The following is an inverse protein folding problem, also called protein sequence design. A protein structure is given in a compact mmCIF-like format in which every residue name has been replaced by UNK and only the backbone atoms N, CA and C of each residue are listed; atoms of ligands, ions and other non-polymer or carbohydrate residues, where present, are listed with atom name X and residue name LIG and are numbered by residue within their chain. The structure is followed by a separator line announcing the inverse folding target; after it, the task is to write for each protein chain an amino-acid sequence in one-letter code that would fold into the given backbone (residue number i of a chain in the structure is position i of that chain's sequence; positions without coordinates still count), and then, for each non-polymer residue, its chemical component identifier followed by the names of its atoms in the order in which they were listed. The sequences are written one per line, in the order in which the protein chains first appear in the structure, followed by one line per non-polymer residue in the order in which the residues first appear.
data_IF_920837527480
#
_entry.id   IF_920837527480
#
_cell.length_a   1.000
_cell.length_b   1.000
_cell.length_c   1.000
_cell.angle_alpha   90.00
_cell.angle_beta   90.00
_cell.angle_gamma   90.00
#
_symmetry.space_group_name_H-M   'P 1'
#
loop_
_entity.id
_entity.type
_entity.pdbx_description
1 polymer ?
#
# COMPACT_ATOMS: atom_id res chain seq x y z
N UNK A 1 42.17 -31.99 -5.11
CA UNK A 1 41.03 -32.58 -6.09
C UNK A 1 40.26 -34.08 -5.90
N UNK A 2 40.78 -34.87 -5.77
CA UNK A 2 40.24 -35.99 -5.38
C UNK A 2 39.08 -35.79 -4.56
N UNK A 3 39.42 -35.22 -3.27
CA UNK A 3 37.97 -35.20 -2.48
C UNK A 3 37.02 -34.32 -3.22
N UNK A 4 37.42 -33.36 -3.48
CA UNK A 4 36.35 -32.38 -4.09
C UNK A 4 35.57 -33.22 -5.38
N UNK A 5 35.84 -33.93 -6.08
CA UNK A 5 35.37 -35.24 -6.72
C UNK A 5 34.61 -36.29 -5.71
N UNK A 6 34.81 -36.42 -5.05
CA UNK A 6 34.24 -37.91 -4.30
C UNK A 6 32.89 -37.02 -3.26
N UNK A 7 33.16 -34.97 -3.22
CA UNK A 7 32.18 -34.66 -2.35
C UNK A 7 31.10 -34.16 -3.57
N UNK A 8 31.32 -34.51 -4.89
CA UNK A 8 30.38 -34.07 -6.26
C UNK A 8 30.79 -32.62 -6.52
N UNK A 9 31.44 -31.66 -6.09
CA UNK A 9 31.84 -30.58 -6.00
C UNK A 9 32.51 -29.60 -7.25
N UNK A 10 32.96 -30.74 -7.79
CA UNK A 10 33.31 -30.48 -9.33
C UNK A 10 32.88 -32.15 -10.31
N UNK A 11 32.60 -31.25 -11.27
CA UNK A 11 32.21 -32.53 -12.93
C UNK A 11 32.68 -32.28 -13.37
N UNK A 12 33.49 -33.62 -14.14
CA UNK A 12 34.64 -33.15 -15.77
C UNK A 12 33.31 -32.80 -16.35
N UNK A 13 34.01 -32.17 -16.96
CA UNK A 13 33.61 -31.23 -18.52
C UNK A 13 34.56 -31.46 -19.72
N UNK A 14 33.73 -32.30 -20.59
CA UNK A 14 34.78 -32.13 -21.79
C UNK A 14 34.88 -30.72 -22.97
N UNK A 15 35.61 -30.40 -22.77
CA UNK A 15 35.58 -28.50 -23.97
C UNK A 15 36.47 -29.29 -24.98
N UNK A 16 36.03 -28.80 -26.15
CA UNK A 16 36.77 -28.48 -27.16
C UNK A 16 36.89 -27.13 -27.25
N UNK A 17 38.34 -26.80 -27.54
CA UNK A 17 38.94 -25.56 -27.97
C UNK A 17 39.92 -25.74 -29.18
N UNK A 18 39.82 -25.34 -30.01
CA UNK A 18 40.50 -25.27 -31.41
C UNK A 18 40.82 -26.79 -31.95
N UNK A 19 39.50 -27.45 -31.85
CA UNK A 19 39.53 -28.74 -32.29
C UNK A 19 40.27 -29.85 -31.79
N UNK A 20 41.11 -29.13 -29.96
CA UNK A 20 41.36 -30.45 -28.88
C UNK A 20 40.56 -30.59 -27.83
N UNK A 21 40.79 -31.71 -27.59
CA UNK A 21 40.04 -32.47 -26.11
C UNK A 21 41.00 -31.89 -25.22
N UNK A 22 40.02 -31.25 -24.38
CA UNK A 22 40.61 -30.69 -23.05
C UNK A 22 39.61 -31.35 -21.94
N UNK A 23 40.42 -31.98 -20.94
CA UNK A 23 39.78 -32.94 -19.82
C UNK A 23 39.85 -31.66 -19.16
N UNK A 24 38.05 -30.73 -18.86
CA UNK A 24 38.30 -29.82 -17.99
C UNK A 24 37.76 -30.38 -16.43
N UNK A 25 37.50 -29.71 -15.50
CA UNK A 25 36.49 -29.58 -14.53
C UNK A 25 35.46 -28.62 -14.25
N UNK A 26 34.44 -28.43 -14.19
CA UNK A 26 33.58 -27.35 -13.81
C UNK A 26 32.66 -27.79 -12.50
N UNK A 27 32.56 -26.54 -11.63
CA UNK A 27 31.83 -26.81 -10.33
C UNK A 27 30.39 -26.96 -10.80
N UNK A 28 29.98 -28.32 -9.81
CA UNK A 28 28.21 -28.21 -9.89
C UNK A 28 27.22 -27.00 -9.54
N UNK A 29 28.11 -26.67 -8.74
CA UNK A 29 27.51 -25.10 -8.48
C UNK A 29 28.16 -23.97 -7.89
N UNK A 30 27.26 -23.19 -8.81
CA UNK A 30 27.76 -21.77 -8.92
C UNK A 30 28.30 -20.69 -8.04
N UNK A 31 28.01 -21.34 -6.33
CA UNK A 31 28.57 -20.69 -5.49
C UNK A 31 29.82 -20.89 -4.76
N UNK A 32 30.28 -22.19 -4.92
CA UNK A 32 31.45 -22.63 -5.34
C UNK A 32 32.48 -22.00 -6.07
N UNK A 33 32.23 -22.41 -7.49
CA UNK A 33 32.76 -21.41 -8.32
C UNK A 33 33.00 -20.35 -7.87
N UNK A 34 32.09 -19.16 -7.58
CA UNK A 34 32.67 -17.87 -7.37
C UNK A 34 33.10 -17.53 -5.90
N UNK A 35 33.33 -18.59 -5.18
CA UNK A 35 33.84 -18.61 -3.42
C UNK A 35 35.36 -18.60 -4.39
N UNK A 36 35.64 -19.78 -4.92
CA UNK A 36 37.12 -20.22 -5.96
C UNK A 36 37.90 -19.24 -6.04
N UNK A 37 36.81 -18.75 -7.36
CA UNK A 37 37.29 -17.79 -8.06
C UNK A 37 38.00 -16.48 -6.70
N UNK A 38 37.19 -16.23 -5.99
CA UNK A 38 37.30 -14.59 -5.32
C UNK A 38 38.79 -15.32 -4.11
N UNK A 39 38.67 -16.80 -4.34
CA UNK A 39 40.66 -16.96 -3.73
C UNK A 39 41.62 -16.52 -4.21
N UNK A 40 40.88 -16.72 -5.58
CA UNK A 40 42.31 -16.88 -6.99
C UNK A 40 42.87 -15.04 -6.92
N UNK A 41 41.73 -14.20 -6.64
CA UNK A 41 41.74 -12.67 -6.54
C UNK A 41 42.26 -12.26 -5.41
N UNK A 42 43.74 -12.34 -5.25
CA UNK A 42 44.67 -11.34 -4.60
C UNK A 42 44.31 -9.55 -4.04
N UNK A 43 44.70 -9.16 -5.63
CA UNK A 43 44.99 -7.78 -5.55
C UNK A 43 43.50 -7.31 -6.29
N UNK A 44 42.56 -6.37 -5.64
CA UNK A 44 41.22 -5.69 -5.95
C UNK A 44 41.40 -4.97 -7.46
N UNK A 45 42.51 -4.36 -7.68
CA UNK A 45 42.85 -3.72 -9.14
C UNK A 45 42.23 -4.54 -10.16
N UNK A 46 42.16 -5.92 -9.78
CA UNK A 46 41.66 -7.19 -10.61
C UNK A 46 40.11 -6.82 -11.29
N UNK A 47 39.50 -6.05 -10.41
CA UNK A 47 38.05 -5.90 -10.78
C UNK A 47 38.02 -4.17 -11.16
N UNK A 48 39.06 -3.50 -11.03
CA UNK A 48 38.98 -2.06 -11.98
C UNK A 48 39.40 -2.06 -13.35
N UNK A 49 40.02 -3.50 -13.88
CA UNK A 49 40.46 -3.51 -14.68
C UNK A 49 38.98 -3.77 -15.73
N UNK A 50 39.32 -3.25 -16.80
CA UNK A 50 38.19 -3.49 -18.05
C UNK A 50 39.04 -4.83 -19.14
N UNK A 51 37.70 -5.56 -18.52
CA UNK A 51 37.26 -6.98 -19.13
C UNK A 51 36.45 -6.60 -20.62
N UNK A 52 36.79 -6.72 -21.79
CA UNK A 52 35.86 -7.27 -22.81
C UNK A 52 35.02 -5.93 -22.88
N UNK A 53 35.32 -4.44 -22.77
CA UNK A 53 35.35 -3.61 -23.06
C UNK A 53 33.95 -3.07 -21.88
N UNK A 54 34.21 -3.62 -20.46
CA UNK A 54 33.71 -3.32 -19.25
C UNK A 54 34.49 -3.09 -18.09
N UNK A 55 34.19 -2.67 -17.50
CA UNK A 55 35.38 -2.62 -16.01
C UNK A 55 33.93 -4.01 -15.31
N UNK A 56 34.51 -5.03 -14.57
CA UNK A 56 34.18 -6.09 -14.19
C UNK A 56 33.48 -6.00 -12.57
N UNK A 57 33.80 -5.42 -12.21
CA UNK A 57 33.13 -4.40 -11.05
C UNK A 57 31.75 -4.21 -11.11
N UNK A 58 31.47 -4.02 -12.29
CA UNK A 58 30.13 -3.39 -12.87
C UNK A 58 28.99 -4.70 -13.69
N UNK A 59 30.16 -5.67 -14.20
CA UNK A 59 29.39 -6.76 -14.86
C UNK A 59 28.88 -7.73 -13.94
N UNK A 60 27.58 -8.10 -13.77
CA UNK A 60 26.68 -8.95 -13.29
C UNK A 60 27.30 -10.23 -12.63
N UNK A 61 27.75 -11.12 -13.81
CA UNK A 61 28.56 -11.92 -13.66
C UNK A 61 29.91 -12.07 -12.25
N UNK A 62 30.37 -10.52 -11.77
CA UNK A 62 31.60 -10.38 -10.79
C UNK A 62 30.95 -10.30 -8.96
N UNK A 63 29.75 -9.84 -9.55
CA UNK A 63 29.26 -9.07 -8.37
C UNK A 63 29.09 -10.09 -7.25
N UNK A 64 28.97 -11.39 -7.45
CA UNK A 64 28.69 -12.31 -6.40
C UNK A 64 30.38 -12.65 -5.85
N UNK A 65 31.33 -12.84 -6.71
CA UNK A 65 32.52 -12.96 -6.48
C UNK A 65 33.17 -12.17 -5.63
N UNK A 66 32.86 -10.67 -6.11
CA UNK A 66 33.19 -9.61 -5.38
C UNK A 66 32.61 -9.32 -4.24
N UNK A 67 31.32 -10.31 -3.67
CA UNK A 67 30.58 -10.37 -2.39
C UNK A 67 31.63 -10.95 -1.78
N UNK A 68 31.86 -12.69 -2.05
CA UNK A 68 33.34 -13.51 -1.56
C UNK A 68 34.50 -12.65 -1.13
N UNK A 69 34.80 -11.76 -2.04
CA UNK A 69 36.03 -11.37 -1.73
C UNK A 69 36.23 -10.41 -0.30
N UNK A 70 34.99 -9.54 -0.48
CA UNK A 70 34.73 -8.54 0.77
C UNK A 70 34.43 -9.43 2.00
N UNK A 71 34.24 -10.47 2.35
CA UNK A 71 34.13 -11.39 3.20
C UNK A 71 35.31 -12.25 3.28
N UNK A 72 36.40 -11.99 2.83
CA UNK A 72 37.91 -12.76 3.32
C UNK A 72 38.52 -11.65 4.13
N UNK A 73 38.57 -12.73 5.55
CA UNK A 73 39.37 -12.23 6.38
C UNK A 73 40.94 -11.92 6.38
N UNK A 74 41.20 -12.69 5.56
CA UNK A 74 42.93 -12.64 5.15
C UNK A 74 43.52 -11.51 4.49
N UNK A 75 42.92 -10.60 3.56
CA UNK A 75 42.47 -9.55 2.95
C UNK A 75 42.66 -7.85 3.76
N UNK A 76 44.34 -7.55 4.12
CA UNK A 76 44.30 -6.90 4.81
C UNK A 76 43.06 -5.06 4.87
N UNK A 77 42.77 -4.77 5.98
CA UNK A 77 41.78 -4.31 6.32
C UNK A 77 42.21 -2.71 5.26
N UNK A 78 43.62 -2.73 5.02
CA UNK A 78 44.02 -1.11 4.25
C UNK A 78 43.62 -1.20 2.78
N UNK A 79 43.75 -2.71 2.10
CA UNK A 79 43.54 -2.71 1.22
C UNK A 79 42.46 -2.80 0.62
N UNK A 80 41.43 -3.06 1.89
CA UNK A 80 39.62 -3.01 2.11
C UNK A 80 39.46 -1.45 1.72
N UNK A 81 40.26 -0.76 2.44
CA UNK A 81 39.90 0.91 2.56
C UNK A 81 40.07 1.79 1.11
N UNK A 82 41.28 0.60 0.80
CA UNK A 82 42.16 1.51 -1.11
C UNK A 82 40.99 1.30 -1.79
N UNK A 83 40.76 0.02 -1.87
CA UNK A 83 39.48 -0.28 -2.99
C UNK A 83 37.85 0.03 -2.98
N UNK A 84 37.93 0.59 -1.24
CA UNK A 84 36.60 1.65 -1.07
C UNK A 84 37.06 3.11 -1.70
N UNK A 85 38.38 3.79 -1.41
CA UNK A 85 38.78 4.71 -1.56
C UNK A 85 38.24 5.01 -3.18
N UNK A 86 38.78 4.33 -3.66
CA UNK A 86 39.05 3.92 -5.73
C UNK A 86 37.96 3.99 -5.94
N UNK A 87 36.58 3.27 -5.39
CA UNK A 87 35.14 3.67 -5.82
C UNK A 87 34.93 4.90 -5.71
N UNK A 88 34.75 5.45 -4.33
CA UNK A 88 34.51 6.62 -4.22
C UNK A 88 35.17 7.92 -5.23
N UNK A 89 36.51 7.81 -5.42
CA UNK A 89 37.00 8.71 -6.36
C UNK A 89 36.55 8.67 -7.26
N UNK A 90 36.17 7.37 -8.29
CA UNK A 90 35.81 6.88 -9.28
C UNK A 90 35.01 7.74 -10.63
N UNK A 91 36.29 8.19 -11.22
CA UNK A 91 35.78 9.63 -12.19
C UNK A 91 35.77 8.91 -13.15
N UNK A 92 34.36 8.90 -14.23
CA UNK A 92 34.00 8.38 -15.27
C UNK A 92 34.78 9.31 -16.69
N UNK A 93 34.43 10.75 -16.25
CA UNK A 93 35.29 11.43 -17.37
C UNK A 93 33.95 11.66 -18.83
N UNK A 94 32.67 10.42 -18.96
CA UNK A 94 32.02 10.30 -19.54
C UNK A 94 30.95 11.73 -19.28
N UNK A 95 30.48 11.98 -18.40
CA UNK A 95 29.83 12.98 -17.95
C UNK A 95 29.66 13.58 -17.20
N UNK A 96 28.94 14.96 -16.79
CA UNK A 96 28.81 15.61 -15.85
C UNK A 96 28.65 15.37 -14.60
N UNK A 97 27.16 13.72 -14.89
CA UNK A 97 26.67 13.45 -13.67
C UNK A 97 27.49 12.00 -13.33
N UNK A 98 29.04 11.71 -13.93
CA UNK A 98 29.93 10.81 -13.47
C UNK A 98 28.83 9.29 -13.20
N UNK A 99 28.07 9.15 -14.37
CA UNK A 99 27.47 7.91 -14.28
C UNK A 99 28.31 6.67 -14.01
N UNK A 100 29.19 6.03 -14.13
CA UNK A 100 29.88 4.77 -13.45
C UNK A 100 30.36 5.00 -12.36
N UNK A 101 30.74 6.52 -11.80
CA UNK A 101 30.84 7.14 -10.04
C UNK A 101 29.76 6.40 -9.48
N UNK A 102 28.23 6.85 -10.07
CA UNK A 102 27.33 6.45 -9.22
C UNK A 102 26.60 5.00 -8.97
N UNK A 103 27.72 3.91 -10.12
CA UNK A 103 27.71 2.57 -10.16
C UNK A 103 29.04 2.17 -8.92
N UNK A 104 29.82 2.52 -8.73
CA UNK A 104 31.01 2.60 -8.38
C UNK A 104 30.13 3.06 -6.38
N UNK A 105 29.71 3.69 -6.48
CA UNK A 105 29.39 4.14 -5.43
C UNK A 105 27.94 3.21 -4.72
N UNK A 106 27.48 2.12 -5.62
CA UNK A 106 26.53 1.02 -5.56
C UNK A 106 27.23 0.28 -4.95
N UNK A 107 28.51 0.17 -5.57
CA UNK A 107 29.22 -1.27 -5.02
C UNK A 107 30.24 -0.57 -3.93
N UNK A 108 30.72 0.29 -3.60
CA UNK A 108 30.91 0.66 -2.19
C UNK A 108 29.76 0.50 -1.24
N UNK A 109 28.51 0.79 -1.12
CA UNK A 109 27.48 0.18 -0.32
C UNK A 109 27.53 -0.83 0.06
N UNK A 110 27.48 -1.87 -1.42
CA UNK A 110 26.89 -3.24 -1.33
C UNK A 110 28.51 -3.86 -0.18
N UNK A 111 29.37 -3.14 -0.45
CA UNK A 111 30.42 -3.89 0.57
C UNK A 111 30.54 -3.50 1.67
N UNK A 112 29.86 -3.00 2.13
CA UNK A 112 29.30 -2.31 3.98
C UNK A 112 28.25 -3.62 4.53
N UNK A 113 27.99 -4.65 3.74
CA UNK A 113 27.68 -5.81 4.33
C UNK A 113 28.48 -6.51 4.77
N UNK A 114 29.48 -6.84 4.35
CA UNK A 114 30.50 -7.88 4.47
C UNK A 114 31.50 -6.96 6.01
N UNK A 115 31.57 -5.38 5.63
CA UNK A 115 32.79 -4.88 6.03
C UNK A 115 31.79 -3.89 6.85
N UNK A 116 31.19 -4.25 7.46
CA UNK A 116 29.93 -2.20 8.06
C UNK A 116 31.55 -1.30 9.29
N UNK A 117 32.38 -2.05 9.35
CA UNK A 117 33.69 -1.12 10.56
C UNK A 117 34.41 -0.04 9.64
N UNK A 118 34.07 -0.08 8.04
CA UNK A 118 34.97 0.54 7.55
C UNK A 118 35.04 2.14 7.73
N UNK A 119 36.33 2.52 7.54
CA UNK A 119 36.33 3.90 8.35
C UNK A 119 35.46 5.05 6.89
N UNK A 120 35.13 4.74 6.22
CA UNK A 120 34.71 5.00 4.79
C UNK A 120 32.88 4.79 4.91
N UNK A 121 32.73 4.40 5.99
CA UNK A 121 31.00 4.02 5.78
C UNK A 121 30.46 4.78 6.05
N UNK A 122 30.43 5.81 7.10
CA UNK A 122 30.08 7.33 7.00
C UNK A 122 29.71 7.85 5.87
N UNK A 123 31.42 7.96 5.17
CA UNK A 123 30.89 9.00 3.86
C UNK A 123 30.06 8.09 2.43
N UNK A 124 30.20 6.91 2.53
CA UNK A 124 29.35 6.28 1.61
C UNK A 124 27.81 6.28 1.63
N UNK A 125 27.49 6.63 2.87
CA UNK A 125 26.02 6.54 3.62
C UNK A 125 25.27 7.67 3.45
N UNK A 126 26.19 8.72 3.80
CA UNK A 126 26.08 10.31 3.83
C UNK A 126 25.69 10.82 2.31
N UNK A 127 26.79 10.01 1.64
CA UNK A 127 26.81 10.31 -0.28
C UNK A 127 25.56 9.66 -0.97
N UNK A 128 24.93 7.95 -0.54
CA UNK A 128 23.54 7.74 -0.57
C UNK A 128 22.28 8.67 -0.44
N UNK A 129 22.59 9.33 0.81
CA UNK A 129 21.51 9.91 1.46
C UNK A 129 21.13 10.94 0.90
N UNK A 130 22.20 11.86 0.30
CA UNK A 130 22.18 12.79 -0.82
C UNK A 130 21.78 12.91 -2.07
N UNK A 131 22.21 11.37 -2.40
CA UNK A 131 20.91 11.28 -3.27
C UNK A 131 19.71 10.81 -3.28
N UNK A 132 19.19 10.36 -2.25
CA UNK A 132 17.81 10.23 -2.49
C UNK A 132 17.03 10.96 -1.32
N UNK A 133 18.17 11.76 -0.61
CA UNK A 133 17.36 13.39 -0.26
C UNK A 133 16.78 14.51 -0.71
N UNK A 134 15.57 15.23 -0.82
CA UNK A 134 15.22 16.02 -1.92
C UNK A 134 16.46 17.10 -1.74
N UNK A 135 16.63 17.91 -3.33
CA UNK A 135 16.02 19.08 -3.45
C UNK A 135 14.87 18.87 -5.01
N UNK A 136 15.28 18.10 -5.40
CA UNK A 136 14.97 18.01 -6.82
C UNK A 136 13.43 17.22 -6.71
N UNK A 137 12.94 17.91 -7.43
CA UNK A 137 11.41 17.54 -8.02
C UNK A 137 11.90 16.60 -9.23
N UNK A 138 11.70 15.30 -8.94
CA UNK A 138 11.28 14.70 -10.71
C UNK A 138 12.48 13.07 -10.47
N UNK A 139 12.49 12.58 -9.84
CA UNK A 139 12.43 10.85 -10.43
C UNK A 139 12.35 9.85 -9.16
N UNK A 140 10.92 9.23 -9.34
CA UNK A 140 10.42 8.62 -8.15
C UNK A 140 11.17 7.11 -8.46
N UNK A 141 12.43 7.46 -9.50
CA UNK A 141 13.54 6.12 -9.45
C UNK A 141 14.08 6.36 -9.11
N UNK A 142 15.10 7.42 -8.51
CA UNK A 142 16.06 7.61 -7.90
C UNK A 142 15.58 7.51 -6.38
N UNK A 143 14.73 7.56 -5.80
CA UNK A 143 14.59 7.64 -4.23
C UNK A 143 14.44 6.19 -4.09
N UNK A 144 13.36 4.95 -5.28
CA UNK A 144 13.76 3.77 -5.42
C UNK A 144 14.62 2.89 -5.40
N UNK A 145 15.56 3.59 -6.04
CA UNK A 145 16.71 2.93 -6.24
C UNK A 145 18.03 3.44 -4.86
N UNK A 146 17.70 5.01 -4.25
CA UNK A 146 18.48 4.78 -2.85
C UNK A 146 17.65 4.10 -1.94
N UNK A 147 16.65 3.53 -1.59
CA UNK A 147 15.80 2.97 -0.61
C UNK A 147 16.04 1.81 -0.51
N UNK A 148 16.55 1.25 -1.64
CA UNK A 148 16.84 -0.41 -1.96
C UNK A 148 17.73 -0.72 -1.32
N UNK A 149 18.94 0.16 -2.13
CA UNK A 149 20.36 -0.04 -1.86
C UNK A 149 20.18 0.61 -0.37
N UNK A 150 20.08 1.33 0.68
CA UNK A 150 20.04 1.59 1.79
C UNK A 150 19.36 -0.06 2.89
N UNK A 151 18.61 -0.36 2.39
CA UNK A 151 17.91 -1.86 2.79
C UNK A 151 18.84 -2.59 2.88
N UNK A 152 19.67 -2.85 1.69
CA UNK A 152 20.53 -3.65 0.92
C UNK A 152 22.37 -3.57 2.40
N UNK A 153 22.33 -2.20 2.97
CA UNK A 153 23.22 -1.56 3.33
C UNK A 153 23.27 -1.65 4.73
N UNK A 154 25.25 -1.90 5.79
CA UNK A 154 24.45 -2.36 7.13
C UNK A 154 23.37 -1.37 7.42
N UNK A 155 22.58 -1.94 8.54
CA UNK A 155 21.81 -1.37 9.47
C UNK A 155 21.98 0.45 10.10
N UNK A 156 23.53 -0.01 11.12
CA UNK A 156 23.50 0.97 11.92
C UNK A 156 24.24 2.18 11.93
N UNK A 157 24.59 2.06 10.35
CA UNK A 157 25.86 3.33 10.21
C UNK A 157 24.76 4.25 9.35
N UNK A 158 23.66 3.84 8.45
CA UNK A 158 22.30 4.17 8.19
C UNK A 158 21.74 5.00 9.11
N UNK A 159 21.48 4.08 10.24
CA UNK A 159 20.08 4.95 11.22
C UNK A 159 20.98 6.02 12.12
N UNK A 160 22.34 6.00 12.42
CA UNK A 160 23.18 7.13 12.61
C UNK A 160 23.44 8.25 11.96
N UNK A 161 23.37 8.07 10.74
CA UNK A 161 23.47 9.31 9.76
C UNK A 161 22.14 10.15 9.71
N UNK A 162 21.23 9.19 9.64
CA UNK A 162 19.87 9.92 9.81
C UNK A 162 19.32 10.70 10.65
N UNK A 163 19.88 10.16 11.89
CA UNK A 163 19.96 10.83 13.40
C UNK A 163 20.59 11.92 13.41
N UNK A 164 21.73 12.08 12.89
CA UNK A 164 22.86 13.10 12.37
C UNK A 164 21.84 14.12 11.56
N UNK A 165 21.14 13.91 10.73
CA UNK A 165 20.86 14.71 9.62
C UNK A 165 19.52 15.48 10.32
N UNK A 166 18.89 14.64 11.03
CA UNK A 166 17.45 15.10 11.83
C UNK A 166 17.80 15.79 12.74
N UNK A 167 19.14 16.01 13.23
CA UNK A 167 19.41 17.01 14.50
C UNK A 167 19.95 18.09 13.67
N UNK A 168 20.25 18.11 12.61
CA UNK A 168 21.12 19.59 11.77
C UNK A 168 20.24 19.74 10.85
N UNK A 169 19.16 19.43 10.20
CA UNK A 169 18.61 19.84 9.12
C UNK A 169 17.28 21.24 9.56
N UNK A 170 17.30 22.25 8.69
CA UNK A 170 16.44 22.97 9.04
C UNK A 170 15.33 23.22 8.20
N UNK A 171 15.47 22.39 7.07
CA UNK A 171 14.54 21.90 6.30
C UNK A 171 13.42 21.31 5.99
N UNK A 172 11.93 20.86 6.70
CA UNK A 172 11.03 20.27 6.91
C UNK A 172 10.69 19.13 6.02
N UNK A 173 10.71 19.14 5.17
CA UNK A 173 10.84 18.14 3.90
C UNK A 173 11.64 16.89 3.67
N UNK A 174 13.56 17.37 4.00
CA UNK A 174 14.37 16.52 4.52
C UNK A 174 13.86 15.60 5.99
N UNK A 175 13.75 16.93 7.04
CA UNK A 175 13.20 16.25 8.11
C UNK A 175 12.02 15.24 8.20
N UNK A 176 10.80 15.64 7.18
CA UNK A 176 9.89 14.70 7.17
C UNK A 176 10.39 13.32 6.52
N UNK A 177 11.13 13.08 5.47
CA UNK A 177 12.21 12.04 5.16
C UNK A 177 12.60 11.58 5.89
N UNK A 178 14.00 11.84 6.37
CA UNK A 178 14.31 10.98 7.68
C UNK A 178 13.27 10.79 8.85
N UNK A 179 12.40 11.17 9.08
CA UNK A 179 11.05 10.62 9.64
C UNK A 179 10.77 9.51 9.31
N UNK A 180 10.27 9.13 8.26
CA UNK A 180 9.92 8.42 7.50
C UNK A 180 10.68 6.88 6.99
N UNK A 181 11.84 7.08 7.21
CA UNK A 181 13.07 6.26 6.81
C UNK A 181 13.57 5.51 7.79
N UNK A 182 13.55 6.38 8.98
CA UNK A 182 13.72 5.95 10.48
C UNK A 182 12.56 4.85 10.96
N UNK A 183 11.66 5.68 10.77
CA UNK A 183 10.19 4.29 10.90
C UNK A 183 10.00 3.25 10.65
N UNK A 184 10.51 2.94 9.20
CA UNK A 184 10.83 1.81 8.12
C UNK A 184 12.22 1.12 9.16
N UNK A 185 12.96 2.11 9.19
CA UNK A 185 14.10 0.95 9.67
C UNK A 185 14.38 1.33 10.90
N UNK A 186 13.99 1.85 12.17
CA UNK A 186 14.66 2.17 13.22
C UNK A 186 14.30 0.91 14.56
N UNK A 187 13.34 0.19 13.96
CA UNK A 187 13.04 -0.93 14.93
C UNK A 187 13.96 -1.92 15.52
N UNK A 188 13.98 -1.67 16.85
CA UNK A 188 15.46 -2.22 17.68
C UNK A 188 16.44 -1.58 17.63
N UNK A 189 16.51 -0.08 17.35
CA UNK A 189 17.60 0.91 17.74
C UNK A 189 16.95 1.75 18.59
N UNK A 190 17.46 1.68 19.33
CA UNK A 190 16.57 2.44 20.92
C UNK A 190 17.31 4.48 20.97
N UNK A 191 18.09 4.12 20.58
CA UNK A 191 18.77 5.77 20.00
C UNK A 191 17.61 6.42 18.65
N UNK A 192 17.14 6.08 18.09
CA UNK A 192 16.04 6.50 17.26
C UNK A 192 15.23 7.39 17.73
N UNK A 193 14.27 6.15 19.36
CA UNK A 193 13.58 6.24 19.91
C UNK A 193 13.78 7.55 20.61
N UNK A 194 15.10 7.65 21.24
CA UNK A 194 15.09 8.80 22.40
C UNK A 194 15.65 10.28 21.79
N UNK A 195 16.26 9.85 20.54
CA UNK A 195 16.53 11.29 19.56
C UNK A 195 15.02 11.63 19.15
N UNK A 196 14.22 10.72 18.35
CA UNK A 196 12.78 11.61 18.46
C UNK A 196 12.03 11.63 19.56
N UNK A 197 12.16 11.09 20.75
CA UNK A 197 11.38 11.98 22.13
C UNK A 197 11.80 13.24 21.97
N UNK A 198 13.11 13.36 22.13
CA UNK A 198 13.74 14.59 22.40
C UNK A 198 12.99 15.45 21.25
N UNK A 199 13.26 15.15 20.02
CA UNK A 199 12.79 16.28 18.98
C UNK A 199 11.25 16.62 19.08
N UNK A 200 10.59 15.54 19.20
CA UNK A 200 8.77 15.92 19.27
C UNK A 200 8.99 17.07 20.19
N UNK A 201 9.23 16.76 21.74
CA UNK A 201 9.06 18.04 22.49
C UNK A 201 10.27 19.15 22.15
N UNK A 202 10.53 19.13 21.25
CA UNK A 202 10.99 20.60 20.36
C UNK A 202 10.01 21.18 19.71
N UNK A 203 8.99 20.23 18.68
CA UNK A 203 8.42 20.56 17.79
C UNK A 203 6.85 20.45 17.80
N UNK A 204 6.26 20.36 19.68
CA UNK A 204 5.09 20.19 19.89
C UNK A 204 4.03 20.85 19.13
N UNK A 205 4.90 22.63 18.42
CA UNK A 205 3.09 22.96 17.99
C UNK A 205 3.34 23.54 16.38
N UNK A 206 4.49 22.66 15.89
CA UNK A 206 4.62 21.74 14.44
C UNK A 206 4.00 20.83 13.54
N UNK A 207 3.45 21.07 12.39
CA UNK A 207 2.93 20.43 11.99
C UNK A 207 3.97 18.77 11.78
N UNK A 208 4.92 18.66 12.00
CA UNK A 208 6.13 17.76 12.19
C UNK A 208 6.26 17.09 13.07
N UNK A 209 5.49 17.53 14.50
CA UNK A 209 5.25 16.19 15.54
C UNK A 209 4.26 15.42 15.02
N UNK A 210 3.83 15.15 13.46
CA UNK A 210 3.04 14.05 13.03
C UNK A 210 4.23 12.77 12.46
N UNK A 211 5.11 13.60 11.88
CA UNK A 211 5.81 12.96 11.45
C UNK A 211 7.24 12.12 12.30
N UNK A 212 7.20 13.14 13.11
CA UNK A 212 7.85 12.35 14.26
C UNK A 212 6.94 10.98 15.21
N UNK A 213 5.62 11.24 15.61
CA UNK A 213 5.21 10.75 15.87
C UNK A 213 4.43 9.71 15.44
N UNK A 214 4.87 9.78 13.71
CA UNK A 214 4.34 8.08 12.85
C UNK A 214 5.76 7.39 12.83
N UNK A 215 7.03 8.38 13.38
CA UNK A 215 8.21 7.43 12.91
C UNK A 215 8.32 6.29 14.40
N UNK A 216 8.24 6.97 15.49
CA UNK A 216 7.96 6.59 17.01
C UNK A 216 6.76 5.57 16.94
N UNK A 217 5.85 5.84 16.55
CA UNK A 217 4.79 4.07 16.22
C UNK A 217 5.47 3.26 15.31
N UNK A 218 6.12 3.61 14.20
CA UNK A 218 6.51 2.81 13.54
C UNK A 218 7.35 2.05 13.63
N UNK A 219 8.56 2.38 14.96
CA UNK A 219 9.68 1.68 15.29
C UNK A 219 9.44 1.37 16.86
N UNK A 220 8.45 1.48 17.46
CA UNK A 220 7.90 1.25 18.70
C UNK A 220 6.11 1.20 18.67
N UNK A 221 5.07 0.40 18.33
CA UNK A 221 4.14 0.54 18.46
C UNK A 221 3.54 0.78 19.52
N UNK A 222 3.65 0.77 20.70
CA UNK A 222 3.77 0.88 22.35
C UNK A 222 4.32 2.38 22.44
N UNK A 223 4.40 3.33 21.55
CA UNK A 223 5.60 4.30 21.81
C UNK A 223 4.31 4.59 22.62
N UNK A 224 4.59 5.71 24.00
CA UNK A 224 3.36 6.44 24.47
C UNK A 224 3.15 8.13 24.13
N UNK A 225 4.91 8.41 23.64
CA UNK A 225 4.19 10.24 23.24
C UNK A 225 4.32 9.68 21.61
N UNK A 226 4.57 9.26 20.84
CA UNK A 226 3.67 8.72 19.40
C UNK A 226 2.48 8.82 19.69
N UNK A 227 1.78 7.82 20.08
CA UNK A 227 -0.25 7.79 20.34
C UNK A 227 -0.38 8.73 20.95
N UNK A 228 0.11 9.19 22.10
CA UNK A 228 -0.54 10.31 22.94
C UNK A 228 -0.46 11.93 22.61
N UNK A 229 0.60 12.28 20.72
CA UNK A 229 0.90 13.00 19.95
C UNK A 229 -0.86 13.22 18.94
N UNK A 230 -1.05 11.93 18.98
CA UNK A 230 -2.44 11.95 17.65
C UNK A 230 -3.63 11.58 18.49
N UNK A 231 -3.45 11.06 19.62
CA UNK A 231 -4.75 11.82 20.29
C UNK A 231 -5.41 13.03 20.99
N UNK A 232 -3.75 13.36 20.92
CA UNK A 232 -4.20 15.02 21.50
C UNK A 232 -5.14 15.95 20.45
N UNK A 233 -4.29 15.65 19.31
CA UNK A 233 -5.07 15.76 17.91
C UNK A 233 -6.89 15.70 17.44
N UNK A 234 -6.77 14.53 18.11
CA UNK A 234 -8.42 14.31 17.85
C UNK A 234 -9.40 14.74 18.61
N UNK A 235 -9.14 15.85 18.77
CA UNK A 235 -10.15 16.78 19.54
C UNK A 235 -11.37 17.82 17.98
N UNK A 236 -12.57 17.89 18.28
CA UNK A 236 -13.17 18.33 17.57
C UNK A 236 -12.98 19.16 17.01
N UNK A 237 -12.95 20.14 16.38
CA UNK A 237 -12.43 21.25 15.73
C UNK A 237 -10.76 21.58 15.63
N UNK A 238 -9.87 20.68 15.94
CA UNK A 238 -8.48 21.30 15.90
C UNK A 238 -8.04 21.27 14.22
N UNK A 239 -7.44 22.35 13.69
CA UNK A 239 -7.17 22.07 12.49
C UNK A 239 -6.37 21.16 11.84
N UNK A 240 -5.81 20.18 12.59
CA UNK A 240 -4.80 19.03 12.49
C UNK A 240 -5.37 17.78 12.43
N UNK A 241 -6.84 17.68 13.03
CA UNK A 241 -7.73 16.22 12.96
C UNK A 241 -7.93 15.80 12.14
N UNK A 242 -7.90 16.08 10.75
CA UNK A 242 -7.76 15.35 9.36
C UNK A 242 -6.42 14.77 9.10
N UNK A 243 -5.45 15.70 8.99
CA UNK A 243 -4.06 15.72 8.72
C UNK A 243 -3.77 13.85 10.01
N UNK A 244 -4.11 14.72 10.88
CA UNK A 244 -3.64 13.18 12.02
C UNK A 244 -4.13 12.23 11.74
N UNK A 245 -5.79 11.99 11.49
CA UNK A 245 -6.27 10.79 11.04
C UNK A 245 -5.44 9.68 9.82
N UNK A 246 -5.36 10.89 8.97
CA UNK A 246 -4.75 10.56 7.58
C UNK A 246 -3.10 10.02 8.20
N UNK A 247 -2.42 10.33 9.14
CA UNK A 247 -0.93 10.12 9.31
C UNK A 247 -1.43 8.51 10.25
N UNK A 248 -2.00 8.45 11.06
CA UNK A 248 -2.74 7.07 11.81
C UNK A 248 -2.87 6.10 10.73
N UNK A 249 -3.72 6.10 9.79
CA UNK A 249 -4.15 5.57 8.63
C UNK A 249 -2.97 4.52 8.18
N UNK A 250 -2.09 5.28 7.83
CA UNK A 250 -0.41 4.85 7.10
C UNK A 250 0.60 4.28 8.54
N UNK A 251 0.88 4.53 9.32
CA UNK A 251 1.72 4.58 10.20
C UNK A 251 1.00 3.43 12.01
N UNK A 252 -0.36 2.97 11.78
CA UNK A 252 -1.03 2.73 13.02
C UNK A 252 -1.06 1.17 12.72
N UNK A 253 -1.56 0.35 11.40
CA UNK A 253 -2.17 -0.44 10.95
C UNK A 253 -1.67 -1.87 11.65
N UNK A 254 -3.09 -2.39 12.72
CA UNK A 254 -2.82 -2.96 13.34
C UNK A 254 -2.66 -2.57 15.01
N UNK A 255 -2.46 -1.61 15.30
CA UNK A 255 -1.71 -0.92 16.29
C UNK A 255 -3.11 -0.65 17.66
N UNK A 256 -3.19 -1.79 18.12
CA UNK A 256 -3.96 -1.98 19.62
C UNK A 256 -4.24 -0.60 20.22
N UNK A 257 -3.38 0.45 20.85
CA UNK A 257 -3.11 1.27 21.27
C UNK A 257 -4.25 2.24 20.57
N UNK A 258 -3.63 2.33 18.91
CA UNK A 258 -4.49 3.45 18.10
C UNK A 258 -5.67 2.66 17.58
N UNK A 259 -5.78 1.77 17.75
CA UNK A 259 -7.65 1.38 17.69
C UNK A 259 -8.35 1.32 18.95
N UNK A 260 -7.87 0.86 20.00
CA UNK A 260 -8.92 1.30 21.42
C UNK A 260 -9.11 2.48 21.40
N UNK A 261 -7.93 3.71 21.51
CA UNK A 261 -8.51 5.02 21.38
C UNK A 261 -9.28 5.50 20.10
N UNK A 262 -9.32 5.23 18.81
CA UNK A 262 -10.12 5.40 17.92
C UNK A 262 -11.74 4.80 18.31
N UNK A 263 -11.60 3.97 19.02
CA UNK A 263 -12.97 3.48 19.39
C UNK A 263 -13.81 3.77 20.39
N UNK A 264 -12.73 3.82 21.11
CA UNK A 264 -13.23 5.00 22.72
C UNK A 264 -13.90 6.53 22.16
N UNK A 265 -12.95 6.90 21.61
CA UNK A 265 -13.49 8.02 20.38
C UNK A 265 -14.63 8.03 19.71
N UNK A 266 -14.91 7.24 18.95
CA UNK A 266 -16.02 6.78 18.23
C UNK A 266 -17.86 7.30 19.03
N UNK A 267 -18.13 8.15 18.80
CA UNK A 267 -19.19 8.56 19.92
C UNK A 267 -20.24 9.11 18.87
N UNK A 268 -21.77 9.20 19.25
CA UNK A 268 -22.59 9.36 18.42
C UNK A 268 -22.64 11.31 18.57
N UNK A 269 -21.62 11.67 19.50
CA UNK A 269 -22.11 13.28 19.59
C UNK A 269 -21.43 13.76 19.00
N UNK A 270 -20.22 13.42 17.70
CA UNK A 270 -19.59 13.97 16.62
C UNK A 270 -20.75 14.44 15.74
N UNK A 271 -20.00 14.79 14.58
CA UNK A 271 -20.71 15.17 13.89
C UNK A 271 -20.90 14.51 12.63
N UNK A 272 -21.67 14.11 11.14
CA UNK A 272 -21.79 12.78 10.49
C UNK A 272 -20.21 12.98 9.60
N UNK A 273 -19.44 13.75 9.40
CA UNK A 273 -18.47 14.26 8.82
C UNK A 273 -17.08 13.57 9.78
N UNK A 274 -17.06 13.86 10.83
CA UNK A 274 -15.80 13.16 12.02
C UNK A 274 -16.15 11.70 12.16
N UNK A 275 -17.74 11.36 12.35
CA UNK A 275 -17.72 9.79 12.55
C UNK A 275 -17.59 9.25 11.01
N UNK A 276 -17.49 9.73 9.95
CA UNK A 276 -16.89 8.96 8.56
C UNK A 276 -15.01 9.00 8.37
N UNK A 277 -14.55 10.16 8.66
CA UNK A 277 -13.44 10.11 9.06
C UNK A 277 -12.26 9.39 10.20
N UNK A 278 -13.56 9.13 11.47
CA UNK A 278 -12.99 8.05 12.28
C UNK A 278 -12.93 6.54 11.74
N UNK A 279 -14.05 6.10 11.33
CA UNK A 279 -14.67 5.34 10.67
C UNK A 279 -13.81 4.84 9.54
N UNK A 280 -13.71 5.80 8.60
CA UNK A 280 -12.38 5.41 7.82
C UNK A 280 -10.52 5.38 8.02
N UNK A 281 -10.61 5.99 8.99
CA UNK A 281 -9.19 5.62 9.71
C UNK A 281 -9.20 4.10 10.31
N UNK A 282 -10.30 3.24 10.75
CA UNK A 282 -10.35 2.04 11.58
C UNK A 282 -10.67 1.04 10.79
N UNK A 283 -11.39 1.54 9.34
CA UNK A 283 -11.73 0.92 8.18
C UNK A 283 -10.00 0.45 7.82
N UNK A 284 -8.93 1.45 7.94
CA UNK A 284 -7.53 1.10 7.15
C UNK A 284 -7.14 0.23 8.35
N UNK A 285 -7.04 0.82 9.83
CA UNK A 285 -6.22 0.58 10.78
C UNK A 285 -6.56 -0.83 11.11
N UNK A 286 -7.66 -0.66 11.61
CA UNK A 286 -8.30 -2.10 12.02
C UNK A 286 -8.71 -3.36 10.94
N UNK A 287 -8.22 -3.54 9.82
CA UNK A 287 -9.38 -4.07 8.36
C UNK A 287 -9.02 -5.71 9.42
N UNK A 288 -10.04 -6.72 9.08
CA UNK A 288 -10.58 -7.51 9.87
C UNK A 288 -9.83 -7.79 11.17
N UNK A 289 -9.68 -6.48 11.79
CA UNK A 289 -9.12 -6.94 13.16
C UNK A 289 -10.17 -7.06 14.21
N UNK A 290 -10.12 -8.41 14.83
CA UNK A 290 -11.51 -9.10 16.21
C UNK A 290 -11.70 -7.94 16.97
N UNK A 291 -11.05 -6.86 17.13
CA UNK A 291 -11.06 -5.41 18.70
C UNK A 291 -11.53 -4.57 18.06
N UNK A 292 -11.89 -4.30 16.36
CA UNK A 292 -12.49 -3.11 15.81
C UNK A 292 -14.13 -4.27 15.40
N UNK A 293 -13.91 -5.00 14.92
CA UNK A 293 -15.32 -5.83 14.93
C UNK A 293 -16.09 -5.59 16.22
N UNK A 294 -15.58 -6.48 16.86
CA UNK A 294 -16.18 -6.12 18.64
C UNK A 294 -16.51 -4.83 18.91
N UNK A 295 -15.63 -4.10 18.47
CA UNK A 295 -15.82 -2.51 19.49
C UNK A 295 -17.36 -2.16 18.41
N UNK A 296 -17.33 -1.94 17.24
CA UNK A 296 -18.25 -1.73 16.31
C UNK A 296 -19.47 -2.24 16.71
N UNK A 297 -19.28 -3.98 16.74
CA UNK A 297 -20.93 -4.56 17.53
C UNK A 297 -21.61 -4.13 18.48
N UNK A 298 -20.47 -3.70 19.41
CA UNK A 298 -20.45 -2.90 20.59
C UNK A 298 -21.65 -1.49 20.56
N UNK A 299 -20.79 -0.92 19.86
CA UNK A 299 -21.96 0.13 19.14
C UNK A 299 -23.17 0.08 18.80
N UNK A 300 -23.20 -0.32 17.89
CA UNK A 300 -24.25 -1.18 17.09
C UNK A 300 -25.52 -1.50 18.08
N UNK A 301 -24.90 -2.10 19.03
CA UNK A 301 -26.04 -2.60 20.38
C UNK A 301 -26.45 -1.66 21.24
N UNK A 302 -25.63 -0.50 21.61
CA UNK A 302 -25.83 0.69 22.55
C UNK A 302 -26.86 1.69 22.25
N UNK A 303 -26.52 2.18 21.12
CA UNK A 303 -27.32 3.23 20.57
C UNK A 303 -28.16 3.01 19.86
N UNK A 304 -29.24 4.11 19.66
CA UNK A 304 -30.15 3.99 18.70
C UNK A 304 -30.22 4.35 16.97
N UNK A 305 -31.01 4.01 16.15
CA UNK A 305 -31.44 4.00 15.01
C UNK A 305 -30.66 5.30 14.94
N UNK A 306 -29.86 5.50 13.54
CA UNK A 306 -29.82 6.99 13.10
C UNK A 306 -28.53 6.90 12.17
N UNK A 307 -28.05 7.97 12.12
CA UNK A 307 -27.11 7.96 10.73
C UNK A 307 -25.82 7.99 11.46
N UNK A 308 -25.49 7.81 13.21
CA UNK A 308 -24.35 7.17 13.11
C UNK A 308 -24.00 5.32 13.11
N UNK A 309 -25.41 4.92 13.59
CA UNK A 309 -25.83 2.86 13.37
C UNK A 309 -25.45 2.81 11.81
N UNK A 310 -25.84 3.96 10.99
CA UNK A 310 -25.74 3.65 9.17
C UNK A 310 -24.20 3.55 9.14
N UNK A 311 -23.62 4.82 9.34
CA UNK A 311 -22.63 4.94 9.02
C UNK A 311 -20.97 3.43 9.81
N UNK A 312 -21.58 2.95 10.98
CA UNK A 312 -21.13 2.59 11.68
C UNK A 312 -21.07 1.04 11.01
N UNK A 313 -22.44 0.66 11.02
CA UNK A 313 -22.69 -0.71 9.56
C UNK A 313 -22.04 -1.08 8.72
N UNK A 314 -22.20 0.16 7.85
CA UNK A 314 -20.96 0.54 6.67
C UNK A 314 -19.87 0.04 6.93
N UNK A 315 -19.20 0.99 7.53
CA UNK A 315 -18.04 0.28 8.40
C UNK A 315 -17.85 -0.99 8.38
N UNK A 316 -18.60 -1.88 9.25
CA UNK A 316 -18.10 -3.21 9.92
C UNK A 316 -18.17 -4.32 8.54
N UNK A 317 -19.45 -3.78 7.57
CA UNK A 317 -19.34 -4.42 6.87
C UNK A 317 -17.83 -4.27 5.83
N UNK A 318 -17.78 -3.19 5.43
CA UNK A 318 -16.00 -2.84 4.89
C UNK A 318 -14.66 -3.78 5.42
N UNK A 319 -15.28 -4.04 7.03
CA UNK A 319 -14.13 -4.96 7.86
C UNK A 319 -14.45 -6.07 7.84
N UNK A 320 -15.44 -6.71 8.13
CA UNK A 320 -16.02 -8.13 8.16
C UNK A 320 -16.90 -8.14 7.11
N UNK A 321 -17.06 -8.68 5.85
CA UNK A 321 -17.77 -8.41 4.78
C UNK A 321 -18.63 -9.42 5.18
N UNK A 322 -20.11 -9.66 4.62
CA UNK A 322 -21.10 -10.11 5.10
C UNK A 322 -21.23 -10.31 6.63
N UNK A 323 -20.95 -9.20 7.49
CA UNK A 323 -20.99 -9.65 8.69
C UNK A 323 -22.65 -9.35 9.42
N UNK A 324 -23.51 -10.43 9.58
CA UNK A 324 -24.74 -9.99 10.17
C UNK A 324 -25.51 -9.42 10.36
N UNK A 325 -24.72 -8.44 11.36
CA UNK A 325 -25.20 -7.59 12.21
C UNK A 325 -25.45 -6.34 11.25
N UNK A 326 -24.04 -5.96 10.83
CA UNK A 326 -24.15 -5.01 10.02
C UNK A 326 -25.48 -5.02 9.16
N UNK A 327 -25.39 -6.23 7.92
CA UNK A 327 -26.64 -6.12 7.47
C UNK A 327 -27.85 -6.06 7.68
N UNK A 328 -28.47 -6.85 9.27
CA UNK A 328 -29.34 -6.60 9.65
C UNK A 328 -29.83 -4.75 10.08
N UNK A 329 -28.61 -4.10 10.37
CA UNK A 329 -28.75 -3.01 10.62
C UNK A 329 -29.30 -1.75 9.86
N UNK A 330 -28.41 -2.07 8.23
CA UNK A 330 -28.77 -1.69 7.36
C UNK A 330 -29.99 -1.49 6.47
N UNK A 331 -30.38 -2.97 6.55
CA UNK A 331 -31.69 -3.15 6.25
C UNK A 331 -32.89 -2.51 6.57
N UNK A 332 -32.93 -2.38 8.40
CA UNK A 332 -33.53 -1.90 9.13
C UNK A 332 -34.01 -0.61 8.56
N UNK A 333 -32.51 0.12 8.24
CA UNK A 333 -32.84 1.69 7.43
C UNK A 333 -33.05 1.76 6.35
N UNK A 334 -33.30 0.82 5.32
CA UNK A 334 -34.11 1.27 4.18
C UNK A 334 -35.55 1.72 4.37
N UNK A 335 -36.09 1.48 5.06
CA UNK A 335 -37.61 1.78 5.56
C UNK A 335 -38.18 2.78 5.61
N UNK A 336 -39.50 2.58 4.55
CA UNK A 336 -39.77 3.71 4.69
C UNK A 336 -40.47 5.02 5.52
N UNK A 337 -40.36 4.29 7.06
CA UNK A 337 -39.89 5.49 7.98
C UNK A 337 -38.99 6.04 8.63
N UNK A 338 -37.85 5.70 7.90
CA UNK A 338 -36.78 6.42 7.91
C UNK A 338 -36.39 7.92 6.93
N UNK A 339 -36.06 8.81 7.87
CA UNK A 339 -35.49 9.87 7.17
C UNK A 339 -34.79 9.29 5.92
N UNK A 340 -34.91 10.29 4.39
CA UNK A 340 -34.85 9.47 2.98
C UNK A 340 -33.41 9.90 2.61
N UNK A 341 -32.41 10.64 3.39
CA UNK A 341 -31.08 10.61 2.90
C UNK A 341 -30.06 9.55 3.86
N UNK A 342 -31.05 8.66 5.05
CA UNK A 342 -30.37 7.47 5.85
C UNK A 342 -30.64 6.56 5.12
N UNK A 343 -31.94 6.54 4.61
CA UNK A 343 -32.77 5.55 3.63
C UNK A 343 -31.59 5.65 2.42
N UNK A 344 -31.48 6.65 1.52
CA UNK A 344 -30.41 6.35 0.34
C UNK A 344 -28.75 6.01 0.79
N UNK A 345 -28.53 6.46 1.88
CA UNK A 345 -27.30 5.83 2.40
C UNK A 345 -27.26 4.32 2.27
N UNK A 346 -27.80 3.89 3.51
CA UNK A 346 -28.59 2.35 3.53
C UNK A 346 -28.43 1.43 2.15
N UNK A 347 -29.52 1.85 1.17
CA UNK A 347 -29.36 1.10 0.09
C UNK A 347 -28.16 1.20 -0.46
N UNK A 348 -27.57 2.38 -0.76
CA UNK A 348 -26.39 2.52 -1.25
C UNK A 348 -25.24 1.72 -0.58
N UNK A 349 -24.71 1.23 0.57
CA UNK A 349 -24.47 0.46 1.10
C UNK A 349 -24.77 -0.98 1.41
N UNK A 350 -25.35 -1.05 1.06
CA UNK A 350 -26.17 -2.52 0.80
C UNK A 350 -26.36 -3.25 -0.96
N UNK A 351 -26.30 -2.36 -2.24
CA UNK A 351 -25.61 -2.40 -2.75
C UNK A 351 -24.14 -2.45 -2.98
N UNK A 352 -23.26 -2.06 -2.16
CA UNK A 352 -21.99 -2.59 -2.03
C UNK A 352 -21.06 -3.63 -1.53
N UNK A 353 -21.79 -4.25 -0.47
CA UNK A 353 -21.60 -5.35 -0.19
C UNK A 353 -20.79 -6.45 -0.97
N UNK A 354 -19.73 -6.41 -0.04
CA UNK A 354 -18.60 -7.90 -1.14
C UNK A 354 -18.65 -8.82 -0.90
N UNK A 355 -20.09 -9.59 -0.31
CA UNK A 355 -20.29 -10.66 -0.23
C UNK A 355 -22.13 -10.80 -0.53
N UNK A 356 -22.95 -10.54 -1.60
CA UNK A 356 -24.04 -10.87 -1.54
C UNK A 356 -24.89 -11.98 -0.65
N UNK A 357 -25.91 -11.43 -0.09
CA UNK A 357 -26.67 -12.10 0.64
C UNK A 357 -28.09 -12.50 -0.04
N UNK A 358 -28.97 -13.52 -0.31
CA UNK A 358 -30.06 -13.43 -1.20
C UNK A 358 -30.95 -12.68 -0.53
N UNK A 359 -31.23 -12.73 1.03
CA UNK A 359 -31.59 -11.70 2.13
C UNK A 359 -31.62 -10.74 2.07
N UNK A 360 -30.61 -9.94 1.49
CA UNK A 360 -30.09 -8.60 1.08
C UNK A 360 -31.04 -8.10 -0.28
N UNK A 361 -30.55 -9.24 -0.89
CA UNK A 361 -31.44 -8.88 -2.21
C UNK A 361 -32.63 -8.92 -2.37
N UNK A 362 -33.22 -10.16 -1.87
CA UNK A 362 -34.40 -9.99 -1.54
C UNK A 362 -35.53 -8.79 -0.93
N UNK A 363 -34.61 -8.07 0.15
CA UNK A 363 -35.30 -6.84 0.39
C UNK A 363 -35.00 -5.68 0.14
N UNK A 364 -34.23 -5.72 -1.05
CA UNK A 364 -33.95 -4.62 -1.69
C UNK A 364 -35.25 -4.55 -2.63
N UNK A 365 -35.08 -6.11 -3.01
CA UNK A 365 -36.52 -6.27 -4.76
C UNK A 365 -37.82 -6.29 -3.72
N UNK A 366 -38.13 -5.94 -2.31
CA UNK A 366 -39.44 -5.83 -1.91
C UNK A 366 -39.64 -4.35 -1.75
N UNK A 367 -38.32 -3.84 -1.62
CA UNK A 367 -38.43 -2.46 -1.62
C UNK A 367 -38.67 -1.54 -2.55
N UNK A 368 -38.34 -2.11 -4.15
CA UNK A 368 -38.52 -1.67 -5.09
C UNK A 368 -39.75 -1.33 -5.24
N UNK A 369 -40.23 -2.64 -4.99
CA UNK A 369 -42.02 -2.85 -5.51
C UNK A 369 -43.02 -1.67 -4.40
N UNK A 370 -42.88 -1.65 -3.46
CA UNK A 370 -43.02 -0.56 -2.52
C UNK A 370 -42.63 0.93 -2.61
N UNK A 371 -41.59 1.18 -3.06
CA UNK A 371 -41.21 2.90 -3.57
C UNK A 371 -41.68 3.59 -4.65
N UNK A 372 -42.40 4.54 -4.41
CA UNK A 372 -42.25 5.29 -5.50
C UNK A 372 -41.42 6.04 -5.72
N UNK A 373 -40.77 6.83 -4.81
CA UNK A 373 -40.06 7.68 -5.25
C UNK A 373 -38.94 7.24 -6.35
N UNK A 374 -39.12 7.97 -7.77
CA UNK A 374 -38.15 7.51 -8.93
C UNK A 374 -36.45 6.91 -8.69
N UNK A 375 -36.43 8.39 -8.23
CA UNK A 375 -34.59 8.58 -7.58
C UNK A 375 -34.59 7.19 -6.88
N UNK A 376 -34.66 7.26 -5.60
CA UNK A 376 -34.89 5.97 -4.65
C UNK A 376 -35.28 4.38 -5.72
N UNK A 377 -35.64 4.63 -6.16
CA UNK A 377 -35.95 3.12 -7.47
C UNK A 377 -34.66 3.17 -8.06
N UNK A 378 -34.51 3.92 -8.59
CA UNK A 378 -33.27 4.14 -9.59
C UNK A 378 -31.61 3.56 -8.29
N UNK A 379 -31.94 4.30 -7.45
CA UNK A 379 -30.61 3.93 -6.36
C UNK A 379 -30.62 2.25 -6.14
N UNK A 380 -32.25 1.55 -5.94
CA UNK A 380 -32.26 0.61 -5.54
C UNK A 380 -31.92 -0.54 -7.04
N UNK A 381 -32.63 0.05 -8.09
CA UNK A 381 -31.90 -0.81 -9.36
C UNK A 381 -30.12 -0.94 -9.22
N UNK A 382 -29.90 -0.07 -9.33
CA UNK A 382 -28.25 0.74 -9.01
C UNK A 382 -27.50 -0.49 -8.25
N UNK A 383 -28.01 -0.73 -7.14
CA UNK A 383 -28.01 -1.60 -5.84
C UNK A 383 -27.73 -3.26 -6.21
N UNK A 384 -29.19 -3.57 -6.38
CA UNK A 384 -29.59 -4.50 -7.29
C UNK A 384 -28.76 -5.56 -8.40
N UNK A 385 -28.14 -4.42 -9.23
CA UNK A 385 -27.34 -4.97 -10.69
C UNK A 385 -25.83 -4.99 -10.11
N UNK A 386 -25.47 -4.70 -9.36
CA UNK A 386 -24.13 -5.33 -8.65
C UNK A 386 -23.91 -6.21 -7.71
N UNK A 387 -25.30 -6.61 -6.68
CA UNK A 387 -25.22 -7.50 -5.74
C UNK A 387 -26.13 -8.68 -6.43
N UNK A 388 -27.03 -8.88 -6.95
CA UNK A 388 -28.01 -9.60 -7.66
C UNK A 388 -28.03 -10.79 -8.82
N UNK A 389 -26.55 -11.20 -8.99
CA UNK A 389 -25.95 -11.57 -10.28
C UNK A 389 -26.60 -13.22 -10.21
N UNK A 390 -27.56 -13.60 -10.95
CA UNK A 390 -28.11 -14.95 -10.84
C UNK A 390 -29.40 -14.79 -9.65
N UNK A 391 -29.09 -14.23 -8.92
CA UNK A 391 -30.20 -14.28 -7.74
C UNK A 391 -31.58 -13.93 -8.45
N UNK A 392 -32.81 -15.18 -8.38
CA UNK A 392 -33.70 -14.99 -8.67
C UNK A 392 -34.76 -14.48 -8.14
N UNK A 393 -34.52 -13.62 -7.01
CA UNK A 393 -35.68 -12.34 -6.54
C UNK A 393 -35.46 -10.95 -7.36
N UNK A 394 -34.27 -10.89 -7.16
CA UNK A 394 -33.53 -10.17 -8.26
C UNK A 394 -33.99 -9.74 -9.45
N UNK A 395 -33.76 -11.06 -10.41
CA UNK A 395 -34.50 -11.17 -11.86
C UNK A 395 -36.02 -10.95 -11.88
N UNK A 396 -36.39 -11.58 -10.69
CA UNK A 396 -38.47 -12.02 -11.18
C UNK A 396 -38.89 -10.39 -10.78
N UNK A 397 -38.16 -9.61 -10.04
CA UNK A 397 -38.94 -8.02 -9.58
C UNK A 397 -38.24 -7.02 -10.82
N UNK A 398 -37.21 -7.21 -11.37
CA UNK A 398 -36.70 -6.32 -12.20
C UNK A 398 -37.43 -6.61 -13.57
N UNK A 399 -37.60 -7.71 -14.02
CA UNK A 399 -38.33 -8.11 -15.09
C UNK A 399 -40.11 -7.66 -14.53
N UNK A 400 -40.63 -7.79 -13.37
CA UNK A 400 -41.94 -7.28 -13.31
C UNK A 400 -42.06 -5.66 -13.21
N UNK A 401 -41.07 -5.01 -12.98
CA UNK A 401 -40.93 -3.14 -13.01
C UNK A 401 -40.57 -3.25 -14.51
N UNK A 402 -40.01 -3.76 -15.23
CA UNK A 402 -39.76 -3.68 -16.50
C UNK A 402 -41.03 -3.62 -17.17
N UNK A 403 -42.11 -4.81 -16.75
CA UNK A 403 -43.31 -5.12 -17.55
C UNK A 403 -44.80 -4.04 -16.84
N UNK A 404 -44.37 -3.67 -16.01
CA UNK A 404 -45.60 -2.06 -15.38
C UNK A 404 -44.57 -0.92 -16.11
N UNK A 405 -43.42 -0.75 -16.17
CA UNK A 405 -43.01 0.28 -16.69
C UNK A 405 -43.99 0.47 -18.32
N UNK A 406 -43.81 -0.95 -18.63
CA UNK A 406 -44.06 -0.91 -20.64
C UNK A 406 -45.54 -0.49 -20.31
N UNK A 407 -46.35 -0.75 -19.58
CA UNK A 407 -47.67 -1.15 -19.51
C UNK A 407 -48.61 0.59 -18.86
N UNK A 408 -47.41 1.19 -18.18
CA UNK A 408 -48.20 2.92 -17.88
C UNK A 408 -47.89 3.57 -18.76
N UNK A 409 -48.04 4.93 -18.96
CA UNK A 409 -48.37 5.99 -19.69
C UNK A 409 -47.49 6.78 -19.62
N UNK A 410 -46.59 7.28 -20.83
CA UNK A 410 -45.43 7.26 -21.06
C UNK A 410 -44.97 8.96 -19.95
N UNK A 411 -43.60 8.93 -19.25
CA UNK A 411 -43.30 9.97 -18.57
C UNK A 411 -41.42 10.00 -19.16
N UNK A 412 -40.48 10.89 -19.23
CA UNK A 412 -39.36 10.73 -19.37
C UNK A 412 -38.85 10.50 -18.08
N UNK A 413 -39.26 10.25 -17.00
CA UNK A 413 -38.49 9.99 -15.98
C UNK A 413 -38.73 8.18 -15.55
N UNK A 414 -40.17 7.76 -16.02
CA UNK A 414 -40.15 6.81 -16.12
C UNK A 414 -39.57 5.97 -17.71
N UNK A 415 -39.32 6.61 -18.37
CA UNK A 415 -38.37 6.25 -19.82
C UNK A 415 -36.67 5.72 -19.28
N UNK A 416 -36.72 6.73 -18.66
CA UNK A 416 -34.93 6.32 -18.18
C UNK A 416 -35.23 5.45 -17.38
N UNK A 417 -36.08 5.58 -16.03
CA UNK A 417 -35.80 4.45 -15.22
C UNK A 417 -35.94 2.79 -15.97
N UNK A 418 -36.53 2.92 -16.64
CA UNK A 418 -37.32 2.03 -17.57
C UNK A 418 -35.69 1.17 -18.19
N UNK A 419 -35.09 2.21 -18.53
CA UNK A 419 -33.25 1.73 -19.30
C UNK A 419 -32.72 1.26 -18.19
N UNK A 420 -32.67 2.33 -17.23
CA UNK A 420 -31.83 1.59 -16.22
C UNK A 420 -32.15 0.46 -15.47
N UNK A 421 -33.23 -0.28 -15.56
CA UNK A 421 -33.51 -1.42 -15.07
C UNK A 421 -33.40 -2.19 -16.09
N UNK A 422 -33.34 -2.12 -16.93
CA UNK A 422 -33.02 -2.85 -18.45
C UNK A 422 -31.29 -3.60 -18.12
N UNK A 423 -30.62 -2.33 -18.00
CA UNK A 423 -29.07 -2.41 -17.80
C UNK A 423 -29.03 -3.46 -16.97
N UNK A 424 -29.98 -3.07 -15.55
CA UNK A 424 -29.49 -3.80 -14.29
C UNK A 424 -29.72 -5.57 -14.88
N UNK A 425 -31.35 -5.65 -15.02
CA UNK A 425 -31.25 -6.53 -15.52
C UNK A 425 -30.58 -7.89 -16.68
N UNK A 426 -29.78 -6.97 -17.76
CA UNK A 426 -28.93 -7.20 -18.36
C UNK A 426 -27.58 -8.00 -17.46
N UNK A 427 -27.02 -7.02 -16.80
CA UNK A 427 -25.84 -7.62 -15.74
C UNK A 427 -26.53 -8.52 -15.21
N UNK A 428 -27.59 -8.60 -14.18
CA UNK A 428 -27.80 -9.71 -13.42
C UNK A 428 -28.10 -11.48 -13.68
N UNK A 429 -28.73 -10.68 -15.63
CA UNK A 429 -29.33 -12.31 -15.79
C UNK A 429 -28.50 -11.85 -17.65
N UNK A 430 -27.85 -11.80 -17.98
CA UNK A 430 -27.05 -11.80 -19.20
C UNK A 430 -28.04 -12.82 -20.41
N UNK A 431 -28.46 -13.42 -19.76
CA UNK A 431 -29.22 -14.68 -21.27
C UNK A 431 -30.84 -14.74 -20.85
N UNK A 432 -31.37 -13.43 -20.03
CA UNK A 432 -32.36 -12.96 -20.45
C UNK A 432 -33.20 -12.69 -21.95
N UNK A 433 -33.86 -13.69 -22.40
CA UNK A 433 -34.62 -13.17 -23.55
C UNK A 433 -35.74 -12.20 -23.51
N UNK A 434 -36.28 -12.10 -22.32
CA UNK A 434 -37.45 -11.26 -22.29
C UNK A 434 -37.65 -10.07 -22.41
N UNK A 435 -35.88 -9.39 -21.92
CA UNK A 435 -35.92 -8.49 -22.25
C UNK A 435 -35.81 -7.90 -23.90
N UNK A 436 -36.22 -8.47 -24.63
CA UNK A 436 -35.85 -8.03 -26.44
C UNK A 436 -37.24 -7.62 -26.30
N UNK A 437 -38.24 -7.77 -26.26
CA UNK A 437 -39.40 -6.86 -26.47
C UNK A 437 -39.60 -5.65 -25.63
N UNK A 438 -39.07 -5.40 -24.66
CA UNK A 438 -38.40 -3.65 -24.06
C UNK A 438 -37.29 -3.43 -24.43
N UNK A 439 -36.05 -4.35 -25.17
CA UNK A 439 -35.58 -3.26 -25.79
C UNK A 439 -36.00 -2.98 -27.34
N UNK A 440 -36.79 -3.54 -27.98
CA UNK A 440 -37.45 -3.25 -28.91
C UNK A 440 -38.49 -1.78 -28.64
N UNK A 441 -39.28 -1.78 -27.80
CA UNK A 441 -40.27 -0.90 -27.30
C UNK A 441 -38.78 0.16 -27.09
N UNK A 442 -38.39 0.37 -26.81
CA UNK A 442 -37.36 1.27 -26.35
C UNK A 442 -36.94 2.27 -27.79
N UNK A 443 -36.46 1.52 -28.63
CA UNK A 443 -35.59 1.87 -29.64
C UNK A 443 -36.80 2.38 -30.59
N UNK A 444 -37.83 1.28 -30.96
CA UNK A 444 -39.57 2.20 -31.55
C UNK A 444 -39.60 3.48 -31.75
N UNK A 445 -39.14 3.81 -29.92
CA UNK A 445 -39.83 5.05 -29.33
C UNK A 445 -38.59 6.51 -29.39
N UNK A 446 -37.44 6.08 -28.70
CA UNK A 446 -36.22 7.14 -29.21
C UNK A 446 -36.85 7.58 -31.01
N UNK A 447 -36.61 7.15 -32.23
CA UNK A 447 -36.85 7.29 -33.34
C UNK A 447 -37.94 8.01 -33.70
N UNK A 448 -39.26 7.92 -32.43
CA UNK A 448 -40.58 9.08 -33.18
C UNK A 448 -40.15 10.35 -32.24
N UNK A 449 -39.21 10.38 -31.30
CA UNK A 449 -38.99 11.94 -30.58
C UNK A 449 -37.54 12.78 -31.48
N UNK A 450 -37.43 12.53 -32.75
CA UNK A 450 -36.37 12.63 -33.44
C UNK A 450 -37.01 13.48 -34.75
N UNK A 451 -38.50 13.00 -35.24
CA UNK A 451 -39.44 12.89 -36.10
C UNK A 451 -40.18 13.53 -35.83
N UNK A 452 -40.65 14.34 -34.66
CA UNK A 452 -41.34 15.87 -34.38
C UNK A 452 -40.89 17.05 -34.55
N UNK A 453 -39.76 17.51 -34.51
CA UNK A 453 -39.11 18.20 -34.71
C UNK A 453 -38.53 19.09 -35.66
N UNK A 454 -39.98 19.05 -36.71
CA UNK A 454 -39.53 19.69 -38.05
C UNK A 454 -40.80 20.69 -38.62
#
# INVERSE_FOLDING_TARGET
MRSALQLGWLIPKTAVRKGVWERGYGFADDTFRDYFAALAIADWHFFLDIYRHQYRIFDPEWQRVLAFWWGREEISLVNKQAFLQAMLEFDDRCSPENFYGLRALECAALALRECPDLAQADEIVARLLAQGLPPMAGNGGQQKWVTALLTETHRAPVLQALLKILQTTEDDRIYGQCCQWLGQWGQGFPQAIEVLEQQLALHEQSSLRFAIASALILIDPNSSPGVATFLAALRPGQKDYSLALQTLAHCAVGNLPVIKALLDFLSPKLSVLHHRQVLQCLEVVGKNHSLVIAGLLQKLRLYPPGAFLCQTAESLEKIDPGNPTALVVLQRHIQADQPLPLRKQAIYSLGEVEVPSPTVVAGLADLLMAEEDVFVRWLIVSSLAKIGQGDPSAIATLTTLVEKAVAQPRTEEGDWLLNETIQALLKVDPQNVGILSSLVYLLENTETSEHLQT
#
